data_IF_639585098816
#
_entry.id   IF_639585098816
#
_cell.length_a   1.000
_cell.length_b   1.000
_cell.length_c   1.000
_cell.angle_alpha   90.00
_cell.angle_beta   90.00
_cell.angle_gamma   90.00
#
_symmetry.space_group_name_H-M   'P 1'
#
loop_
_entity.id
_entity.type
_entity.pdbx_description
1 polymer ?
#
# COMPACT_ATOMS: atom_id res chain seq x y z
N UNK A 1 13.50 -2.69 11.34
CA UNK A 1 12.43 -3.06 10.58
C UNK A 1 11.07 -3.37 11.12
N UNK A 2 10.35 -1.92 10.97
CA UNK A 2 8.81 -2.01 11.49
C UNK A 2 7.80 -2.37 10.58
N UNK A 3 7.33 -3.21 10.82
CA UNK A 3 5.98 -3.97 9.92
C UNK A 3 4.65 -3.48 10.22
N UNK A 4 3.94 -2.41 10.01
CA UNK A 4 2.15 -2.33 10.31
C UNK A 4 1.60 -2.07 9.61
N UNK A 5 0.69 -3.27 9.95
CA UNK A 5 -0.49 -3.50 8.97
C UNK A 5 -1.90 -2.54 9.38
N UNK A 6 -2.05 -2.45 8.34
CA UNK A 6 -3.17 -1.29 8.44
C UNK A 6 -4.67 -1.95 7.32
N UNK A 7 -5.58 -1.27 7.45
CA UNK A 7 -6.73 -1.49 6.32
C UNK A 7 -7.10 0.53 5.93
N UNK A 8 -7.21 0.19 4.75
CA UNK A 8 -8.13 1.37 4.34
C UNK A 8 -9.65 1.19 3.45
N UNK A 9 -10.09 2.16 3.88
CA UNK A 9 -11.61 1.77 3.44
C UNK A 9 -11.95 2.71 2.28
N UNK A 10 -11.70 2.25 0.76
CA UNK A 10 -11.93 2.72 -0.82
C UNK A 10 -12.83 2.82 -0.98
N UNK A 11 -14.24 3.78 -0.93
CA UNK A 11 -15.62 3.39 -1.29
C UNK A 11 -15.90 2.84 -0.82
N UNK A 12 -16.53 1.00 -0.85
CA UNK A 12 -17.20 -0.16 -1.00
C UNK A 12 -15.69 -1.36 -0.40
N UNK A 13 -14.56 -0.80 -0.97
CA UNK A 13 -13.49 -1.56 -0.86
C UNK A 13 -12.85 -1.34 0.30
N UNK A 14 -12.24 -2.82 0.92
CA UNK A 14 -11.07 -2.82 1.97
C UNK A 14 -9.83 -2.93 1.38
N UNK A 15 -8.82 -2.12 1.30
CA UNK A 15 -7.53 -2.73 0.60
C UNK A 15 -6.63 -2.72 2.22
N UNK A 16 -5.94 -3.75 2.10
CA UNK A 16 -5.31 -4.02 3.05
C UNK A 16 -3.42 -3.63 2.59
N UNK A 17 -2.82 -3.27 3.29
CA UNK A 17 -1.51 -3.03 3.18
C UNK A 17 -0.77 -3.25 4.05
N UNK A 18 0.44 -3.54 4.17
CA UNK A 18 1.37 -3.41 5.43
C UNK A 18 2.52 -2.07 5.08
N UNK A 19 2.82 -1.44 5.84
CA UNK A 19 3.90 -0.47 5.77
C UNK A 19 5.51 -0.95 6.61
N UNK A 20 6.08 -0.40 5.71
CA UNK A 20 7.52 -1.03 5.90
C UNK A 20 8.01 0.17 6.03
N UNK A 21 8.46 0.35 7.13
CA UNK A 21 9.27 1.86 7.68
C UNK A 21 10.84 1.24 7.26
N UNK A 22 11.75 1.92 6.61
CA UNK A 22 13.02 1.90 6.19
C UNK A 22 13.72 3.22 5.63
N UNK A 23 15.29 3.18 5.82
CA UNK A 23 15.75 4.45 5.42
C UNK A 23 15.58 4.70 4.08
N UNK A 24 14.82 5.47 3.36
CA UNK A 24 14.54 5.89 2.03
C UNK A 24 13.96 7.37 1.94
N UNK A 25 14.13 8.24 0.62
CA UNK A 25 14.08 9.31 0.45
C UNK A 25 12.58 9.39 -0.24
N UNK A 26 11.93 7.87 -0.77
CA UNK A 26 10.69 8.78 -1.31
C UNK A 26 9.55 7.32 -0.85
N UNK A 27 8.26 7.39 -1.16
CA UNK A 27 7.14 6.37 -0.47
C UNK A 27 7.41 5.77 -1.73
N UNK A 28 6.50 4.36 -1.86
CA UNK A 28 6.72 3.22 -2.88
C UNK A 28 5.37 2.33 -2.39
N UNK A 29 4.91 1.98 -3.47
CA UNK A 29 3.33 0.95 -2.95
C UNK A 29 3.67 0.02 -4.11
N UNK A 30 3.79 -1.49 -3.85
CA UNK A 30 4.19 -2.46 -4.34
C UNK A 30 3.19 -3.12 -3.68
N UNK A 31 2.95 -3.97 -4.92
CA UNK A 31 1.68 -5.15 -5.16
C UNK A 31 2.20 -6.15 -5.17
N UNK A 32 2.26 -7.13 -4.37
CA UNK A 32 3.16 -8.59 -4.17
C UNK A 32 1.89 -9.56 -5.17
N UNK A 33 2.58 -10.67 -5.52
CA UNK A 33 2.09 -11.77 -6.73
C UNK A 33 0.97 -12.23 -5.50
N UNK A 34 0.90 -12.37 -4.44
CA UNK A 34 -0.12 -12.79 -3.16
C UNK A 34 -1.60 -11.73 -3.38
N UNK A 35 -1.35 -10.71 -4.04
CA UNK A 35 -2.82 -9.52 -3.97
C UNK A 35 -2.47 -9.10 -2.94
N UNK A 36 -1.20 -8.79 -2.05
CA UNK A 36 -1.00 -8.14 -0.99
C UNK A 36 -0.03 -6.84 -1.63
N UNK A 37 -0.59 -5.69 -0.72
CA UNK A 37 0.01 -4.41 -1.19
C UNK A 37 1.26 -4.12 0.16
N UNK A 38 2.26 -3.70 -0.61
CA UNK A 38 2.86 -3.14 0.23
C UNK A 38 4.14 -1.46 0.33
N UNK A 39 3.79 -0.87 1.19
CA UNK A 39 4.05 0.08 1.31
C UNK A 39 5.64 0.45 1.60
N UNK A 40 6.26 0.64 1.06
CA UNK A 40 7.75 1.23 1.57
C UNK A 40 7.57 2.77 1.82
N UNK A 41 7.70 3.05 3.35
CA UNK A 41 7.45 4.03 3.53
C UNK A 41 8.75 4.91 4.26
N UNK A 42 9.20 6.17 4.30
CA UNK A 42 10.75 6.59 5.07
C UNK A 42 9.65 6.73 6.51
N UNK A 43 10.73 6.92 7.29
CA UNK A 43 10.66 6.86 8.67
C UNK A 43 10.24 8.09 9.29
N UNK A 44 10.19 9.20 8.42
CA UNK A 44 9.62 10.59 8.77
C UNK A 44 7.90 10.49 8.09
N UNK A 45 7.43 9.51 7.38
CA UNK A 45 6.53 9.65 6.77
C UNK A 45 5.32 9.80 7.70
N UNK A 46 4.05 10.62 7.31
CA UNK A 46 2.84 9.88 8.29
C UNK A 46 2.21 9.37 7.56
N UNK A 47 0.62 8.37 8.59
CA UNK A 47 0.09 7.51 7.76
C UNK A 47 -0.80 8.68 7.14
N UNK A 48 -1.24 9.77 7.22
CA UNK A 48 -1.85 10.48 6.46
C UNK A 48 -1.35 10.62 4.78
N UNK A 49 -0.22 10.59 4.94
CA UNK A 49 0.66 11.04 3.69
C UNK A 49 0.91 9.84 2.91
N UNK A 50 0.64 8.67 3.53
CA UNK A 50 0.87 7.19 3.09
C UNK A 50 -0.80 6.89 1.95
N UNK A 51 -1.92 7.09 3.15
CA UNK A 51 -3.08 7.44 2.89
C UNK A 51 -3.42 8.00 1.85
N UNK A 52 -3.33 9.39 2.09
CA UNK A 52 -3.11 9.72 1.04
C UNK A 52 -3.14 9.68 -0.74
N UNK A 53 -1.47 9.46 -0.58
CA UNK A 53 -0.67 8.61 -1.94
C UNK A 53 -1.23 6.85 -2.04
N UNK A 54 -1.59 5.86 -1.20
CA UNK A 54 -2.48 4.97 -1.28
C UNK A 54 -3.77 5.30 -2.22
N UNK A 55 -4.65 6.37 -1.63
CA UNK A 55 -5.85 6.43 -1.82
C UNK A 55 -5.82 7.09 -3.41
N UNK A 56 -5.18 7.91 -3.73
CA UNK A 56 -4.76 8.20 -5.33
C UNK A 56 -4.23 6.76 -6.43
N UNK A 57 -3.54 5.92 -5.88
CA UNK A 57 -3.51 5.04 -6.67
C UNK A 57 -4.48 3.52 -6.08
N UNK A 58 -5.13 3.53 -5.61
CA UNK A 58 -6.28 2.66 -4.71
C UNK A 58 -7.13 2.14 -6.68
N UNK A 59 -7.07 2.32 -7.39
CA UNK A 59 -7.78 2.18 -8.64
C UNK A 59 -6.38 1.30 -9.35
N UNK A 60 -5.41 1.57 -8.93
CA UNK A 60 -4.21 0.86 -9.78
C UNK A 60 -3.72 -0.10 -8.69
N UNK A 61 -4.40 -0.31 -7.74
CA UNK A 61 -3.82 -1.45 -6.73
C UNK A 61 -5.02 -2.44 -6.52
N UNK A 62 -6.07 -1.94 -7.02
CA UNK A 62 -7.12 -3.27 -7.20
C UNK A 62 -7.03 -3.61 -8.31
N UNK A 63 -6.50 -2.70 -9.47
CA UNK A 63 -6.43 -3.10 -10.85
C UNK A 63 -5.10 -4.69 -10.86
N UNK A 64 -4.33 -4.14 -10.28
CA UNK A 64 -2.73 -4.77 -9.81
C UNK A 64 -3.23 -6.36 -9.05
N UNK A 65 -3.78 -6.29 -8.02
CA UNK A 65 -4.10 -7.35 -7.35
C UNK A 65 -5.82 -8.14 -8.19
N UNK A 66 -6.24 -7.59 -8.86
CA UNK A 66 -7.05 -8.27 -10.00
C UNK A 66 -6.12 -8.96 -11.14
N UNK A 67 -5.39 -8.38 -11.69
CA UNK A 67 -4.26 -9.11 -12.22
C UNK A 67 -3.96 -10.47 -11.79
N UNK A 68 -3.20 -9.88 -10.62
CA UNK A 68 -2.59 -11.26 -9.99
C UNK A 68 -3.58 -12.48 -9.40
N UNK A 69 -4.90 -12.10 -9.54
CA UNK A 69 -5.74 -13.03 -9.00
C UNK A 69 -6.34 -14.07 -9.64
N UNK A 70 -5.86 -13.74 -11.45
CA UNK A 70 -6.38 -14.49 -12.46
C UNK A 70 -5.30 -15.55 -13.06
N UNK A 71 -3.63 -15.78 -11.92
CA UNK A 71 -3.03 -16.72 -12.55
C UNK A 71 -3.10 -17.28 -10.90
#
# INVERSE_FOLDING_TARGET
MTRELHCLQYGDQEIRFEIVRRPRKTLEIAVEPDASVVIAAPEDATLEAIEAKLRKRAAWVTRQQRYFSQF
#
